data_IF_114208091550
#
_entry.id   IF_114208091550
#
_cell.length_a   1.000
_cell.length_b   1.000
_cell.length_c   1.000
_cell.angle_alpha   90.00
_cell.angle_beta   90.00
_cell.angle_gamma   90.00
#
_symmetry.space_group_name_H-M   'P 1'
#
loop_
_entity.id
_entity.type
_entity.pdbx_description
1 polymer ?
#
# COMPACT_ATOMS: atom_id res chain seq x y z
N UNK A 1 -7.93 -3.81 23.87
CA UNK A 1 -8.64 -4.12 25.09
C UNK A 1 -9.07 -5.61 25.37
N UNK A 2 -9.07 -6.19 26.55
CA UNK A 2 -9.27 -7.65 26.44
C UNK A 2 -11.25 -7.47 26.47
N UNK A 3 -11.36 -7.96 25.41
CA UNK A 3 -13.26 -8.25 24.97
C UNK A 3 -13.66 -9.06 26.50
N UNK A 4 -14.50 -8.86 27.47
CA UNK A 4 -15.06 -9.44 28.63
C UNK A 4 -16.34 -9.41 28.25
N UNK A 5 -17.06 -11.07 28.07
CA UNK A 5 -18.37 -11.08 27.87
C UNK A 5 -18.84 -10.59 28.96
N UNK A 6 -20.04 -9.35 28.89
CA UNK A 6 -21.09 -8.63 29.72
C UNK A 6 -21.30 -9.66 30.36
N UNK A 7 -21.67 -9.41 31.86
CA UNK A 7 -21.88 -9.93 33.03
C UNK A 7 -23.88 -10.07 32.46
N UNK A 8 -24.88 -11.19 32.89
CA UNK A 8 -26.09 -11.12 32.15
C UNK A 8 -26.46 -10.18 32.99
N UNK A 9 -27.93 -9.90 32.51
CA UNK A 9 -29.12 -8.75 33.14
C UNK A 9 -29.06 -9.44 34.58
N UNK A 10 -29.39 -8.78 35.47
CA UNK A 10 -30.10 -8.84 36.91
C UNK A 10 -31.39 -8.51 36.59
N UNK A 11 -32.48 -9.40 36.67
CA UNK A 11 -33.92 -8.95 37.39
C UNK A 11 -33.54 -10.15 38.44
N UNK A 12 -34.31 -8.91 39.55
CA UNK A 12 -34.70 -9.50 41.10
C UNK A 12 -33.28 -10.27 41.56
N UNK A 13 -32.03 -9.93 40.99
CA UNK A 13 -31.06 -10.61 41.87
C UNK A 13 -30.65 -11.82 41.11
N UNK A 14 -31.36 -12.15 39.86
CA UNK A 14 -31.00 -13.66 39.33
C UNK A 14 -30.65 -13.02 37.73
N UNK A 15 -29.60 -13.63 37.45
CA UNK A 15 -29.14 -13.57 36.17
C UNK A 15 -30.16 -14.03 34.81
N UNK A 16 -30.84 -13.01 33.90
CA UNK A 16 -31.48 -13.31 32.83
C UNK A 16 -30.59 -13.13 31.86
N UNK A 17 -29.97 -14.22 31.12
CA UNK A 17 -30.01 -13.90 29.35
C UNK A 17 -30.49 -13.85 28.60
N UNK A 18 -30.97 -12.82 27.75
CA UNK A 18 -31.71 -13.33 26.75
C UNK A 18 -32.28 -14.84 26.26
N UNK A 19 -32.63 -15.09 25.55
CA UNK A 19 -32.51 -16.52 24.78
C UNK A 19 -31.88 -16.74 23.92
N UNK A 20 -30.71 -17.40 23.43
CA UNK A 20 -30.05 -17.50 22.19
C UNK A 20 -31.03 -17.84 21.17
N UNK A 21 -30.43 -16.99 19.99
CA UNK A 21 -31.22 -16.92 18.84
C UNK A 21 -30.95 -18.29 18.07
N UNK A 22 -29.75 -18.78 17.78
CA UNK A 22 -29.68 -20.20 17.80
C UNK A 22 -28.51 -20.72 18.38
N UNK A 23 -27.73 -21.88 17.86
CA UNK A 23 -26.52 -22.75 18.71
C UNK A 23 -25.78 -22.83 17.49
N UNK A 24 -24.45 -22.56 17.59
CA UNK A 24 -23.66 -22.87 16.46
C UNK A 24 -22.36 -23.49 17.27
N UNK A 25 -22.31 -24.99 15.83
CA UNK A 25 -21.24 -25.35 16.34
C UNK A 25 -19.93 -24.94 15.93
N UNK A 26 -19.39 -24.16 16.17
CA UNK A 26 -17.75 -23.34 15.85
C UNK A 26 -16.38 -24.44 16.03
N UNK A 27 -15.13 -24.47 15.23
CA UNK A 27 -14.45 -25.38 14.97
C UNK A 27 -13.10 -24.40 15.76
N UNK A 28 -12.46 -24.07 17.14
CA UNK A 28 -11.47 -23.42 17.23
C UNK A 28 -10.05 -23.99 17.82
N UNK A 29 -9.26 -23.62 17.58
CA UNK A 29 -8.16 -24.51 18.70
C UNK A 29 -8.28 -23.58 20.33
N UNK A 30 -8.56 -24.33 21.16
CA UNK A 30 -8.34 -24.44 22.40
C UNK A 30 -7.41 -24.49 23.14
N UNK A 31 -7.07 -23.17 23.78
CA UNK A 31 -5.67 -23.16 24.77
C UNK A 31 -6.03 -24.27 25.91
N UNK A 32 -4.98 -25.22 26.25
CA UNK A 32 -5.22 -25.82 27.50
C UNK A 32 -4.12 -25.46 28.26
N UNK A 33 -2.95 -24.97 28.21
CA UNK A 33 -1.91 -24.18 28.98
C UNK A 33 -1.56 -23.54 28.07
N UNK A 34 -0.73 -22.32 28.98
CA UNK A 34 0.21 -21.27 27.66
C UNK A 34 1.38 -20.71 29.18
N UNK A 35 2.87 -20.61 28.16
CA UNK A 35 3.70 -19.97 29.09
C UNK A 35 4.70 -19.05 28.61
N UNK A 36 5.35 -18.59 29.44
CA UNK A 36 6.29 -17.62 28.70
C UNK A 36 7.38 -17.79 29.44
N UNK A 37 8.50 -17.68 28.76
CA UNK A 37 10.24 -17.72 29.67
C UNK A 37 11.64 -17.67 28.55
N UNK A 38 12.46 -17.05 29.53
CA UNK A 38 13.77 -17.19 28.91
C UNK A 38 14.47 -18.01 29.34
N UNK A 39 15.14 -18.37 28.45
CA UNK A 39 16.15 -19.34 28.08
C UNK A 39 17.45 -18.61 27.82
N UNK A 40 18.51 -19.04 28.81
CA UNK A 40 20.03 -18.99 28.09
C UNK A 40 20.11 -20.07 27.18
N UNK A 41 20.82 -19.79 25.64
CA UNK A 41 21.63 -20.73 24.69
C UNK A 41 22.68 -20.41 25.13
N UNK A 42 23.76 -21.27 25.52
CA UNK A 42 25.30 -21.39 25.41
C UNK A 42 25.75 -22.50 24.57
N UNK A 43 26.97 -22.14 23.81
CA UNK A 43 28.11 -23.03 23.40
C UNK A 43 29.34 -22.50 23.19
N UNK A 44 30.26 -23.36 23.86
CA UNK A 44 31.35 -23.19 23.63
C UNK A 44 32.33 -23.98 22.33
N UNK A 45 33.18 -23.34 21.66
CA UNK A 45 33.66 -24.23 20.39
C UNK A 45 35.23 -24.02 20.30
N UNK A 46 35.96 -24.52 19.80
CA UNK A 46 37.90 -24.65 19.78
C UNK A 46 37.97 -23.34 18.69
N UNK A 47 38.27 -22.31 19.32
CA UNK A 47 39.27 -21.21 18.24
C UNK A 47 39.92 -21.89 17.26
N UNK A 48 40.51 -22.53 17.63
CA UNK A 48 41.62 -23.28 16.24
C UNK A 48 40.25 -23.94 15.17
N UNK A 49 39.39 -24.48 15.54
CA UNK A 49 38.16 -24.54 14.39
C UNK A 49 37.87 -23.75 13.72
N UNK A 50 37.84 -22.63 14.23
CA UNK A 50 38.14 -21.28 12.97
C UNK A 50 38.99 -19.88 12.95
N UNK A 51 40.00 -20.30 13.34
CA UNK A 51 41.30 -19.59 13.33
C UNK A 51 42.51 -19.74 13.64
N UNK A 52 43.23 -19.73 12.44
CA UNK A 52 44.25 -19.65 12.39
C UNK A 52 45.26 -19.60 12.95
N UNK A 53 45.58 -18.31 14.15
CA UNK A 53 46.34 -18.13 15.08
C UNK A 53 45.52 -17.93 15.84
N UNK A 54 46.56 -18.72 17.11
CA UNK A 54 46.22 -18.29 18.48
C UNK A 54 45.33 -17.19 18.80
N UNK A 55 44.18 -16.60 19.75
CA UNK A 55 43.87 -15.73 20.24
C UNK A 55 44.57 -14.73 21.19
N UNK A 56 45.25 -13.92 21.00
CA UNK A 56 45.63 -13.12 22.17
C UNK A 56 44.83 -12.67 23.27
N UNK A 57 45.49 -12.59 24.54
CA UNK A 57 44.73 -12.36 25.93
C UNK A 57 43.91 -11.26 25.81
N UNK A 58 44.36 -9.97 25.50
CA UNK A 58 43.57 -8.84 24.75
C UNK A 58 42.62 -8.35 24.02
N UNK A 59 42.69 -9.35 22.95
CA UNK A 59 41.66 -9.66 21.82
C UNK A 59 39.96 -9.09 22.51
N UNK A 60 39.78 -8.25 21.51
CA UNK A 60 38.00 -7.97 22.03
C UNK A 60 37.20 -9.25 21.09
N UNK A 61 36.30 -9.85 21.25
CA UNK A 61 35.30 -11.14 20.80
C UNK A 61 33.97 -10.18 20.73
N UNK A 62 33.69 -9.84 19.99
CA UNK A 62 32.39 -9.38 19.20
C UNK A 62 31.44 -10.46 18.48
N UNK A 63 29.67 -10.16 19.15
CA UNK A 63 29.25 -11.08 18.00
C UNK A 63 28.05 -10.63 18.27
N UNK A 64 26.72 -10.85 17.15
CA UNK A 64 25.60 -10.39 16.59
C UNK A 64 25.22 -11.43 16.47
N UNK A 65 23.61 -11.53 16.45
CA UNK A 65 22.56 -12.63 16.29
C UNK A 65 22.69 -12.36 14.56
N UNK A 66 22.10 -13.46 14.08
CA UNK A 66 22.32 -13.61 13.20
C UNK A 66 20.66 -13.71 12.45
N UNK A 67 19.82 -12.30 11.89
CA UNK A 67 18.40 -11.91 11.51
C UNK A 67 17.53 -13.37 10.97
N UNK A 68 16.53 -13.96 11.74
CA UNK A 68 15.72 -14.69 11.13
C UNK A 68 16.08 -16.33 11.43
N UNK A 69 17.24 -16.05 12.14
CA UNK A 69 17.85 -17.45 12.76
C UNK A 69 16.90 -18.57 14.10
N UNK A 70 16.30 -17.92 14.56
CA UNK A 70 15.92 -18.00 16.07
C UNK A 70 14.36 -18.99 16.04
N UNK A 71 14.89 -20.21 16.09
CA UNK A 71 13.74 -21.12 15.84
C UNK A 71 13.39 -21.92 17.51
N UNK A 72 11.93 -22.11 17.37
CA UNK A 72 11.94 -22.97 18.54
C UNK A 72 11.03 -23.92 18.04
N UNK A 73 10.77 -25.34 18.67
CA UNK A 73 10.21 -26.33 17.67
C UNK A 73 9.36 -27.28 18.72
N UNK A 74 8.36 -27.59 19.06
CA UNK A 74 8.04 -29.05 19.73
C UNK A 74 9.05 -30.23 19.61
N UNK A 75 9.77 -30.92 20.09
CA UNK A 75 10.38 -32.64 19.94
C UNK A 75 9.69 -33.66 20.31
N UNK A 76 8.65 -33.47 21.65
CA UNK A 76 8.33 -34.38 22.28
C UNK A 76 7.78 -34.14 23.78
N UNK A 77 6.93 -35.21 24.08
CA UNK A 77 6.82 -35.34 25.60
C UNK A 77 7.16 -36.08 26.44
N UNK A 78 7.67 -35.69 27.75
CA UNK A 78 7.70 -36.57 28.73
C UNK A 78 6.37 -37.52 29.49
N UNK A 79 7.09 -38.41 30.25
CA UNK A 79 5.96 -39.49 30.80
C UNK A 79 4.35 -38.29 31.35
N UNK A 80 3.60 -38.80 31.37
CA UNK A 80 2.44 -38.34 32.29
C UNK A 80 2.22 -38.13 34.00
N UNK A 81 2.08 -36.32 34.43
CA UNK A 81 2.43 -36.79 35.69
C UNK A 81 0.78 -36.39 35.94
N UNK A 82 -0.23 -37.47 36.70
CA UNK A 82 -1.20 -37.51 36.71
C UNK A 82 -2.09 -36.26 37.14
N UNK A 83 -3.22 -36.07 36.79
CA UNK A 83 -4.05 -36.29 35.77
C UNK A 83 -3.62 -36.31 34.26
N UNK A 84 -3.28 -35.20 33.53
CA UNK A 84 -2.70 -34.63 32.31
C UNK A 84 -1.64 -33.77 32.66
N UNK A 85 -0.46 -33.31 33.17
CA UNK A 85 0.54 -32.41 33.19
C UNK A 85 1.50 -33.55 32.86
N UNK A 86 2.55 -33.14 31.83
CA UNK A 86 3.37 -33.70 31.19
C UNK A 86 4.28 -32.60 30.69
N UNK A 87 6.25 -33.32 30.71
CA UNK A 87 7.09 -32.31 30.27
C UNK A 87 6.73 -32.13 29.07
N UNK A 88 6.73 -31.38 28.06
CA UNK A 88 6.84 -30.50 26.99
C UNK A 88 8.22 -29.92 26.68
N UNK A 89 8.51 -30.60 25.96
CA UNK A 89 9.78 -30.54 25.08
C UNK A 89 10.08 -30.45 23.94
N UNK A 90 10.85 -28.66 24.31
CA UNK A 90 10.73 -27.52 22.99
C UNK A 90 12.52 -27.55 22.76
N UNK A 91 12.55 -27.65 21.54
CA UNK A 91 14.14 -27.27 21.17
C UNK A 91 14.47 -26.16 20.15
N UNK A 92 15.13 -25.03 20.89
CA UNK A 92 15.67 -23.87 20.75
C UNK A 92 16.91 -23.73 19.82
N UNK A 93 17.04 -22.93 18.91
CA UNK A 93 18.11 -22.79 17.82
C UNK A 93 18.12 -21.24 17.87
N UNK A 94 19.22 -20.98 17.80
CA UNK A 94 19.68 -19.46 17.44
C UNK A 94 21.07 -19.32 16.92
N UNK A 95 21.53 -18.60 15.69
CA UNK A 95 22.73 -18.62 15.07
C UNK A 95 23.09 -17.16 15.48
N UNK A 96 24.37 -17.24 16.14
CA UNK A 96 25.72 -16.16 16.34
C UNK A 96 26.58 -16.02 15.10
N UNK A 97 27.10 -14.81 14.91
CA UNK A 97 28.04 -14.40 13.81
C UNK A 97 28.87 -14.13 15.01
N UNK A 98 30.03 -14.29 14.97
CA UNK A 98 31.43 -14.08 15.85
C UNK A 98 32.74 -13.58 15.12
N UNK A 99 32.89 -11.78 15.47
CA UNK A 99 34.28 -11.36 14.90
C UNK A 99 35.12 -11.34 15.70
N UNK A 100 36.34 -11.67 15.99
CA UNK A 100 37.29 -10.95 17.33
C UNK A 100 38.26 -10.37 16.68
N UNK A 101 38.90 -9.49 17.06
CA UNK A 101 39.52 -8.13 16.62
C UNK A 101 40.55 -8.16 17.69
N UNK A 102 41.92 -7.48 17.61
CA UNK A 102 43.09 -7.27 17.88
C UNK A 102 42.68 -5.65 19.15
N UNK A 103 43.84 -5.57 20.05
CA UNK A 103 43.86 -4.41 20.52
C UNK A 103 43.94 -3.33 19.68
N UNK A 104 44.17 -3.44 18.65
CA UNK A 104 44.41 -2.09 17.73
C UNK A 104 43.19 -2.28 16.51
N UNK A 105 42.45 -3.08 16.70
CA UNK A 105 40.87 -2.93 16.11
C UNK A 105 40.85 -3.80 14.63
N UNK A 106 41.98 -4.25 14.16
CA UNK A 106 42.33 -5.74 13.39
C UNK A 106 41.63 -6.58 13.57
N UNK A 107 40.88 -7.28 12.39
CA UNK A 107 40.08 -9.08 12.83
C UNK A 107 41.52 -9.73 12.32
N UNK A 108 40.78 -10.56 13.39
CA UNK A 108 42.10 -11.25 13.22
C UNK A 108 41.62 -13.08 12.87
N UNK A 109 40.20 -13.12 13.12
CA UNK A 109 39.42 -14.29 13.03
C UNK A 109 37.56 -13.41 12.72
N UNK A 110 37.62 -14.55 11.50
CA UNK A 110 35.54 -14.04 11.42
C UNK A 110 35.86 -13.27 10.36
N UNK A 111 34.16 -12.79 9.74
CA UNK A 111 33.06 -13.10 10.45
C UNK A 111 32.54 -15.16 10.47
N UNK A 112 32.68 -15.68 11.55
CA UNK A 112 31.92 -16.96 11.19
C UNK A 112 30.58 -17.59 12.35
N UNK A 113 30.16 -18.39 11.79
CA UNK A 113 28.87 -18.59 12.29
C UNK A 113 28.90 -19.85 13.20
N UNK A 114 28.19 -19.42 14.63
CA UNK A 114 28.16 -21.05 15.65
C UNK A 114 26.37 -20.77 16.14
N UNK A 115 26.23 -21.96 15.95
CA UNK A 115 24.71 -22.21 16.18
C UNK A 115 24.69 -22.83 17.47
N UNK A 116 24.19 -22.08 18.32
CA UNK A 116 23.27 -21.69 19.77
C UNK A 116 22.06 -23.16 20.11
N UNK A 117 22.06 -24.02 20.42
CA UNK A 117 21.15 -24.96 20.96
C UNK A 117 20.77 -25.31 21.93
N UNK A 118 19.77 -25.74 22.44
CA UNK A 118 19.28 -26.28 23.64
C UNK A 118 18.23 -26.78 23.79
N UNK A 119 17.80 -27.67 24.82
CA UNK A 119 16.46 -27.98 24.97
C UNK A 119 15.89 -27.96 26.04
N UNK A 120 14.85 -27.31 26.20
CA UNK A 120 13.97 -26.75 27.58
C UNK A 120 12.79 -27.46 27.55
N UNK A 121 12.47 -27.57 29.13
CA UNK A 121 11.33 -28.66 29.01
C UNK A 121 10.69 -27.80 30.14
N UNK A 122 9.00 -27.49 30.17
CA UNK A 122 8.10 -27.26 30.97
C UNK A 122 7.53 -28.24 31.15
N UNK A 123 6.53 -28.12 32.55
CA UNK A 123 5.47 -29.30 32.90
C UNK A 123 3.87 -27.94 32.75
N UNK A 124 3.34 -29.26 31.86
CA UNK A 124 2.35 -28.05 31.16
C UNK A 124 1.23 -29.58 31.31
N UNK A 125 -0.36 -28.77 31.27
CA UNK A 125 -1.12 -29.19 31.07
C UNK A 125 -1.29 -30.09 29.73
N UNK A 126 -1.11 -31.00 29.52
CA UNK A 126 -0.88 -31.13 27.59
C UNK A 126 -1.92 -33.00 27.67
N UNK A 127 -3.13 -32.73 27.43
CA UNK A 127 -3.88 -34.06 27.41
C UNK A 127 -3.99 -34.47 25.84
N UNK A 128 -4.13 -35.87 25.81
CA UNK A 128 -3.91 -36.55 24.57
C UNK A 128 -4.46 -35.90 23.47
N UNK A 129 -3.97 -35.81 22.08
CA UNK A 129 -4.69 -35.02 21.09
C UNK A 129 -4.37 -33.34 21.19
N UNK A 130 -2.96 -32.92 22.02
CA UNK A 130 -2.96 -31.45 21.60
C UNK A 130 -2.05 -31.53 20.97
N UNK A 131 -1.57 -30.26 20.17
CA UNK A 131 -0.36 -29.53 19.76
C UNK A 131 -0.06 -28.71 20.62
N UNK A 132 1.62 -28.76 20.49
CA UNK A 132 2.16 -27.62 21.10
C UNK A 132 2.65 -26.79 19.87
N UNK A 133 2.69 -25.28 20.45
CA UNK A 133 2.86 -24.99 19.22
C UNK A 133 4.03 -24.04 19.99
N UNK A 134 5.28 -23.72 19.38
CA UNK A 134 6.69 -22.36 20.40
C UNK A 134 6.73 -21.50 19.52
N UNK A 135 6.67 -20.73 20.30
CA UNK A 135 7.16 -19.40 18.91
C UNK A 135 8.28 -18.27 19.65
N UNK A 136 9.26 -17.67 19.06
CA UNK A 136 10.13 -16.93 19.67
C UNK A 136 9.10 -15.16 19.72
N UNK A 137 9.08 -15.11 20.73
CA UNK A 137 8.96 -13.56 20.73
C UNK A 137 10.06 -12.25 20.88
N UNK A 138 11.23 -12.97 21.55
CA UNK A 138 12.30 -11.58 21.95
C UNK A 138 13.60 -12.83 21.78
N UNK A 139 14.89 -11.94 21.04
CA UNK A 139 16.13 -12.72 21.29
C UNK A 139 17.00 -11.40 22.24
N UNK A 140 17.42 -11.77 22.75
CA UNK A 140 18.42 -10.77 23.60
C UNK A 140 19.98 -10.20 23.03
N UNK A 141 20.49 -9.84 23.60
CA UNK A 141 21.74 -9.32 22.86
C UNK A 141 22.52 -11.15 22.90
N UNK A 142 24.19 -11.02 22.43
CA UNK A 142 24.62 -12.41 22.77
C UNK A 142 25.79 -11.35 23.29
N UNK A 143 26.79 -12.72 24.20
CA UNK A 143 27.90 -12.25 24.39
C UNK A 143 28.95 -13.48 24.63
N UNK A 144 30.22 -13.20 23.92
CA UNK A 144 31.03 -14.23 23.80
C UNK A 144 32.19 -14.15 24.95
N UNK A 145 32.98 -15.06 25.47
CA UNK A 145 34.08 -15.08 26.17
C UNK A 145 34.71 -15.60 25.44
N UNK A 146 36.62 -15.67 25.67
CA UNK A 146 37.38 -16.42 26.08
C UNK A 146 37.43 -17.50 27.14
N UNK A 147 37.63 -18.91 26.86
CA UNK A 147 38.09 -19.39 28.10
C UNK A 147 39.15 -20.43 27.54
N UNK A 148 40.30 -20.61 28.31
CA UNK A 148 41.09 -21.96 28.20
C UNK A 148 40.62 -23.19 28.68
N UNK A 149 40.01 -24.22 28.20
CA UNK A 149 40.29 -25.78 28.62
C UNK A 149 41.33 -26.04 29.91
N UNK A 150 40.93 -26.07 30.80
CA UNK A 150 42.46 -26.28 31.80
C UNK A 150 42.90 -27.46 31.75
N UNK A 151 42.02 -28.58 30.82
CA UNK A 151 42.73 -30.13 30.85
C UNK A 151 43.51 -30.22 29.70
N UNK A 152 43.10 -29.48 28.49
CA UNK A 152 43.55 -29.82 26.77
C UNK A 152 44.97 -28.57 27.11
N UNK A 153 44.25 -27.31 27.35
CA UNK A 153 45.38 -25.98 26.87
C UNK A 153 44.53 -25.15 25.49
N UNK A 154 43.53 -26.14 25.37
CA UNK A 154 43.04 -25.15 24.18
C UNK A 154 41.90 -24.12 24.56
N UNK A 155 42.17 -22.93 23.63
CA UNK A 155 41.15 -21.74 23.58
C UNK A 155 39.73 -21.93 23.01
N UNK A 156 39.22 -21.84 23.51
CA UNK A 156 37.50 -21.81 23.96
C UNK A 156 36.75 -20.60 23.93
N UNK A 157 36.01 -20.08 22.54
CA UNK A 157 35.36 -19.52 22.32
C UNK A 157 33.70 -19.85 22.71
N UNK A 158 33.26 -19.43 24.09
CA UNK A 158 32.03 -19.32 24.42
C UNK A 158 30.74 -18.40 24.59
N UNK A 159 29.67 -18.69 23.49
CA UNK A 159 28.82 -17.80 23.23
C UNK A 159 28.10 -17.87 23.62
N UNK A 160 26.62 -16.93 24.36
CA UNK A 160 25.49 -17.38 24.83
C UNK A 160 24.45 -15.47 24.64
N UNK A 161 23.61 -16.22 24.73
CA UNK A 161 22.23 -15.74 24.05
C UNK A 161 20.93 -15.87 24.65
N UNK A 162 19.94 -14.98 24.98
CA UNK A 162 18.94 -15.10 25.74
C UNK A 162 17.85 -15.27 24.69
N UNK A 163 16.79 -15.95 24.99
CA UNK A 163 16.14 -16.51 24.22
C UNK A 163 14.47 -16.29 24.97
N UNK A 164 13.50 -15.11 24.41
CA UNK A 164 11.92 -15.27 25.06
C UNK A 164 11.03 -16.16 24.58
N UNK A 165 10.73 -17.20 24.65
CA UNK A 165 9.87 -17.73 23.86
C UNK A 165 8.34 -17.89 24.58
N UNK A 166 6.63 -18.16 23.47
CA UNK A 166 6.10 -18.74 24.25
C UNK A 166 6.06 -19.97 23.93
N UNK A 167 5.39 -20.91 24.82
CA UNK A 167 4.75 -22.25 24.81
C UNK A 167 3.44 -22.43 25.18
N UNK A 168 2.67 -22.68 23.71
CA UNK A 168 1.10 -23.30 24.29
C UNK A 168 0.94 -24.21 23.49
N UNK A 169 -0.09 -24.72 24.47
CA UNK A 169 -0.86 -26.35 24.24
C UNK A 169 -2.29 -26.06 23.16
N UNK A 170 -2.40 -26.39 22.53
CA UNK A 170 -3.75 -26.36 21.64
C UNK A 170 -4.38 -27.62 21.27
N UNK A 171 -5.66 -27.76 21.41
CA UNK A 171 -6.26 -28.51 20.39
C UNK A 171 -7.18 -28.24 19.55
N UNK A 172 -7.93 -28.50 18.30
CA UNK A 172 -8.97 -27.97 17.57
C UNK A 172 -9.91 -29.12 18.41
N UNK A 173 -11.17 -27.98 18.64
CA UNK A 173 -12.29 -28.79 19.20
C UNK A 173 -13.59 -27.81 18.73
N UNK A 174 -14.71 -28.40 18.99
CA UNK A 174 -16.05 -28.35 18.30
C UNK A 174 -16.82 -27.75 19.31
N UNK A 175 -16.86 -26.40 19.16
CA UNK A 175 -17.40 -25.74 20.61
C UNK A 175 -19.01 -25.59 20.29
N UNK A 176 -19.68 -25.54 21.26
CA UNK A 176 -21.25 -25.44 20.56
C UNK A 176 -21.32 -24.15 21.36
N UNK A 177 -21.71 -22.81 20.79
CA UNK A 177 -21.75 -21.65 21.47
C UNK A 177 -23.18 -21.13 21.25
N UNK A 178 -23.96 -20.49 22.56
CA UNK A 178 -25.08 -19.97 21.87
C UNK A 178 -24.76 -18.51 21.40
N UNK A 179 -25.27 -18.21 20.10
CA UNK A 179 -24.81 -17.10 19.02
C UNK A 179 -26.32 -16.76 19.81
N UNK A 180 -26.40 -15.40 19.78
CA UNK A 180 -27.26 -13.79 20.14
C UNK A 180 -27.78 -12.86 19.09
N UNK A 181 -27.13 -13.81 17.63
CA UNK A 181 -27.03 -12.54 16.62
C UNK A 181 -25.81 -12.93 16.17
N UNK A 182 -25.64 -12.15 14.64
CA UNK A 182 -23.92 -11.96 14.03
C UNK A 182 -23.48 -10.62 14.64
N UNK A 183 -22.54 -10.45 14.51
CA UNK A 183 -21.64 -9.08 14.38
C UNK A 183 -22.61 -8.38 13.42
N UNK A 184 -24.12 -7.44 13.32
CA UNK A 184 -24.23 -6.53 12.37
C UNK A 184 -23.10 -5.56 11.98
N UNK A 185 -22.56 -5.17 10.87
CA UNK A 185 -21.22 -4.59 10.71
C UNK A 185 -21.62 -3.14 10.84
N UNK A 186 -21.08 -2.89 12.32
CA UNK A 186 -21.17 -1.48 12.67
C UNK A 186 -20.60 -0.60 11.05
N UNK A 187 -21.30 0.60 11.17
CA UNK A 187 -20.38 1.04 10.17
C UNK A 187 -19.52 2.09 10.66
N UNK A 188 -18.21 1.57 9.73
CA UNK A 188 -16.60 2.46 10.05
C UNK A 188 -16.98 3.40 10.36
N UNK A 189 -16.72 4.13 11.64
CA UNK A 189 -17.11 5.95 11.74
C UNK A 189 -15.37 6.17 11.83
N UNK A 190 -15.85 7.17 10.55
CA UNK A 190 -14.42 7.30 10.25
C UNK A 190 -13.81 8.16 10.88
N UNK A 191 -12.53 7.98 11.74
CA UNK A 191 -11.74 8.90 12.44
C UNK A 191 -12.37 10.50 11.62
N UNK A 192 -12.04 11.50 12.71
CA UNK A 192 -12.66 12.69 11.88
C UNK A 192 -10.88 12.88 10.89
N UNK A 193 -10.93 12.86 10.08
CA UNK A 193 -9.90 12.77 8.99
C UNK A 193 -9.73 14.47 9.00
N UNK A 194 -9.02 15.02 9.06
CA UNK A 194 -8.41 16.44 8.54
C UNK A 194 -9.35 16.60 6.93
N UNK A 195 -10.26 17.25 7.00
CA UNK A 195 -11.23 17.25 5.78
C UNK A 195 -10.33 17.29 4.33
N UNK A 196 -10.03 15.94 3.62
CA UNK A 196 -9.81 15.65 2.54
C UNK A 196 -10.81 15.19 1.50
N UNK A 197 -11.22 16.24 0.74
CA UNK A 197 -11.80 16.45 -0.07
C UNK A 197 -12.19 15.31 -1.31
N UNK A 198 -12.68 14.33 -1.09
CA UNK A 198 -13.00 13.27 -2.04
C UNK A 198 -14.49 13.23 -2.70
N UNK A 199 -14.06 13.37 -3.74
CA UNK A 199 -12.70 13.35 -4.60
C UNK A 199 -12.02 14.16 -4.84
N UNK A 200 -10.94 14.34 -5.02
CA UNK A 200 -9.77 14.93 -4.77
C UNK A 200 -10.30 16.27 -5.94
N UNK A 201 -10.36 17.59 -5.34
CA UNK A 201 -10.84 18.99 -5.67
C UNK A 201 -10.00 19.58 -6.93
N UNK A 202 -8.87 18.18 -6.98
CA UNK A 202 -8.18 18.37 -8.80
C UNK A 202 -8.43 17.42 -9.71
N UNK A 203 -9.06 17.55 -10.80
CA UNK A 203 -9.36 16.43 -11.36
C UNK A 203 -8.26 15.39 -11.84
N UNK A 204 -9.31 14.72 -11.15
CA UNK A 204 -8.47 13.16 -11.21
C UNK A 204 -8.16 12.63 -13.06
N UNK A 205 -8.52 13.01 -14.24
CA UNK A 205 -8.27 12.85 -15.36
C UNK A 205 -7.54 14.11 -15.96
N UNK A 206 -6.62 14.19 -17.18
CA UNK A 206 -6.38 15.22 -17.80
C UNK A 206 -7.37 15.52 -18.42
N UNK A 207 -7.33 17.19 -18.64
CA UNK A 207 -8.81 17.58 -19.43
C UNK A 207 -9.29 17.02 -20.21
N UNK A 208 -9.83 16.24 -20.50
CA UNK A 208 -10.26 15.24 -21.97
C UNK A 208 -10.67 16.12 -23.27
N UNK A 209 -9.50 16.07 -23.94
CA UNK A 209 -9.25 16.53 -25.42
C UNK A 209 -10.50 16.24 -25.93
N UNK A 210 -11.33 17.51 -26.97
CA UNK A 210 -12.11 17.25 -27.15
C UNK A 210 -13.08 15.68 -27.77
N UNK A 211 -13.73 15.25 -27.02
CA UNK A 211 -14.44 13.76 -27.71
C UNK A 211 -15.07 13.37 -28.59
N UNK A 212 -15.44 14.84 -29.34
CA UNK A 212 -16.39 15.08 -30.41
C UNK A 212 -15.46 15.71 -31.44
N UNK A 213 -15.60 15.62 -33.03
CA UNK A 213 -15.15 16.37 -33.94
C UNK A 213 -15.28 17.43 -33.74
N UNK A 214 -13.82 18.47 -33.80
CA UNK A 214 -14.52 19.73 -33.46
C UNK A 214 -15.44 20.31 -34.96
N UNK A 215 -16.16 21.64 -34.51
CA UNK A 215 -17.18 21.94 -35.48
C UNK A 215 -16.40 23.65 -35.56
N UNK A 216 -17.20 23.83 -36.76
CA UNK A 216 -17.46 25.45 -36.69
C UNK A 216 -18.83 25.77 -37.62
N UNK A 217 -19.18 26.42 -36.82
CA UNK A 217 -20.76 27.00 -37.14
C UNK A 217 -20.51 28.40 -37.70
N UNK A 218 -21.71 28.73 -38.53
CA UNK A 218 -21.50 29.74 -39.30
C UNK A 218 -23.29 30.77 -39.24
N UNK A 219 -23.17 31.76 -38.59
CA UNK A 219 -24.43 31.88 -38.53
C UNK A 219 -24.94 33.34 -38.55
N UNK A 220 -26.35 33.92 -39.15
CA UNK A 220 -26.25 35.17 -39.85
C UNK A 220 -26.78 36.57 -39.36
N UNK A 221 -27.34 36.93 -39.51
CA UNK A 221 -27.29 38.55 -38.55
C UNK A 221 -28.73 38.04 -37.89
N UNK A 222 -29.52 37.15 -38.67
CA UNK A 222 -31.38 37.08 -38.55
C UNK A 222 -31.13 35.75 -37.67
N UNK A 223 -29.86 35.32 -37.36
CA UNK A 223 -29.72 33.64 -36.44
C UNK A 223 -29.95 32.40 -37.02
N UNK A 224 -30.13 32.77 -38.47
CA UNK A 224 -30.52 31.74 -39.65
C UNK A 224 -28.80 30.98 -39.79
N UNK A 225 -28.85 30.06 -40.06
CA UNK A 225 -27.72 29.03 -40.55
C UNK A 225 -26.94 29.10 -41.85
N UNK A 226 -25.83 29.91 -41.92
CA UNK A 226 -24.92 30.20 -43.53
C UNK A 226 -24.64 28.62 -43.69
N UNK A 227 -25.55 28.04 -44.79
CA UNK A 227 -25.03 26.56 -45.41
C UNK A 227 -24.41 26.90 -46.89
N UNK A 228 -23.66 25.49 -46.98
CA UNK A 228 -23.15 25.21 -48.28
C UNK A 228 -21.69 26.18 -48.40
N UNK A 229 -21.66 26.63 -47.32
CA UNK A 229 -20.05 27.44 -47.65
C UNK A 229 -18.74 26.74 -46.85
N UNK A 230 -17.66 26.44 -47.68
CA UNK A 230 -16.40 25.58 -47.42
C UNK A 230 -15.55 26.67 -46.43
N UNK A 231 -15.50 25.33 -45.01
CA UNK A 231 -14.45 26.18 -44.47
C UNK A 231 -13.64 25.16 -44.10
N UNK A 232 -12.12 26.52 -44.47
CA UNK A 232 -10.83 25.39 -44.68
C UNK A 232 -10.78 26.16 -43.13
N UNK A 233 -9.47 24.45 -42.59
CA UNK A 233 -8.75 24.97 -41.39
C UNK A 233 -7.18 24.64 -42.02
N UNK A 234 -6.38 25.30 -41.57
CA UNK A 234 -4.87 25.08 -42.05
C UNK A 234 -4.18 24.92 -40.48
N UNK A 235 -3.25 23.62 -40.44
CA UNK A 235 -2.37 23.76 -39.13
C UNK A 235 -0.99 23.06 -39.84
N UNK A 236 0.12 24.02 -39.99
CA UNK A 236 1.43 23.59 -40.09
C UNK A 236 1.61 23.60 -41.63
N UNK A 237 1.02 24.31 -42.75
CA UNK A 237 0.82 24.48 -43.95
C UNK A 237 -0.38 23.19 -44.87
N UNK A 238 -0.91 22.59 -43.60
CA UNK A 238 -2.30 21.03 -43.94
C UNK A 238 -2.98 21.99 -43.80
N UNK A 239 -4.38 21.74 -45.14
CA UNK A 239 -5.01 22.19 -45.10
C UNK A 239 -6.31 21.30 -44.88
N UNK A 240 -7.16 21.20 -43.87
CA UNK A 240 -8.53 20.28 -44.09
C UNK A 240 -9.78 21.10 -44.23
N UNK A 241 -11.14 20.74 -45.21
CA UNK A 241 -12.00 21.35 -45.70
C UNK A 241 -13.58 20.41 -45.36
N UNK A 242 -14.35 21.26 -44.55
CA UNK A 242 -15.58 20.94 -44.77
C UNK A 242 -16.64 21.89 -45.07
N UNK A 243 -17.98 21.33 -45.67
CA UNK A 243 -18.75 22.41 -45.88
C UNK A 243 -19.76 22.46 -44.69
N UNK A 244 -20.83 23.65 -44.44
CA UNK A 244 -21.58 24.14 -43.33
C UNK A 244 -22.92 23.07 -43.96
N UNK A 245 -23.49 22.44 -43.50
CA UNK A 245 -24.46 21.50 -43.28
C UNK A 245 -25.88 22.60 -43.43
N UNK A 246 -27.04 22.08 -43.03
CA UNK A 246 -28.19 22.21 -42.75
C UNK A 246 -28.49 23.22 -41.64
N UNK A 247 -27.54 23.24 -40.82
CA UNK A 247 -27.77 23.77 -39.36
C UNK A 247 -26.45 25.03 -39.35
N UNK A 248 -25.92 25.25 -40.78
CA UNK A 248 -24.08 26.36 -40.91
C UNK A 248 -23.25 25.38 -40.08
N UNK A 249 -23.39 24.15 -39.89
CA UNK A 249 -22.02 23.65 -38.91
C UNK A 249 -21.12 22.83 -39.80
N UNK A 250 -20.12 23.23 -39.67
CA UNK A 250 -18.76 22.21 -40.88
C UNK A 250 -17.97 21.20 -39.50
N UNK A 251 -17.78 19.77 -39.58
CA UNK A 251 -17.77 19.14 -38.89
C UNK A 251 -16.19 18.20 -39.31
N UNK A 252 -15.42 18.73 -38.45
CA UNK A 252 -13.75 17.83 -39.04
C UNK A 252 -13.58 16.87 -38.52
N UNK A 253 -13.54 15.72 -38.85
CA UNK A 253 -13.49 14.37 -38.39
C UNK A 253 -12.21 13.62 -38.26
N UNK A 254 -11.77 14.37 -39.10
CA UNK A 254 -9.93 13.71 -39.17
C UNK A 254 -8.94 14.77 -38.81
N UNK A 255 -9.33 16.07 -38.15
CA UNK A 255 -8.80 17.10 -37.73
C UNK A 255 -7.61 17.20 -35.97
N UNK A 256 -8.91 16.28 -35.40
CA UNK A 256 -8.53 16.35 -34.06
C UNK A 256 -8.94 17.82 -33.17
N UNK A 257 -8.96 17.97 -32.02
CA UNK A 257 -9.26 19.12 -31.88
C UNK A 257 -8.76 20.55 -32.68
N UNK A 258 -9.33 21.37 -32.03
CA UNK A 258 -8.95 22.77 -32.82
C UNK A 258 -7.65 23.42 -31.75
N UNK A 259 -6.74 23.56 -32.19
CA UNK A 259 -5.45 24.00 -31.56
C UNK A 259 -5.41 25.59 -31.73
N UNK A 260 -4.35 26.09 -31.07
CA UNK A 260 -3.63 27.59 -30.92
C UNK A 260 -2.88 27.54 -32.04
N UNK A 261 -2.94 28.59 -33.35
CA UNK A 261 -1.80 28.86 -34.11
C UNK A 261 -2.98 28.32 -35.45
N UNK A 262 -3.86 27.66 -35.32
CA UNK A 262 -4.66 27.04 -36.40
C UNK A 262 -5.40 28.43 -37.64
N UNK A 263 -5.17 28.17 -38.25
CA UNK A 263 -5.98 29.10 -38.96
C UNK A 263 -7.57 28.79 -39.90
N UNK A 264 -8.22 29.01 -39.31
CA UNK A 264 -9.39 29.12 -39.69
C UNK A 264 -10.05 30.24 -40.94
N UNK A 265 -10.07 29.80 -42.06
CA UNK A 265 -10.83 30.69 -42.98
C UNK A 265 -12.36 29.94 -43.59
N UNK A 266 -13.08 30.88 -44.17
CA UNK A 266 -14.36 31.19 -45.05
C UNK A 266 -14.26 32.37 -46.22
N UNK A 267 -14.84 31.92 -47.32
CA UNK A 267 -15.88 33.19 -47.70
C UNK A 267 -16.82 33.27 -47.54
N UNK A 268 -16.74 34.47 -47.05
CA UNK A 268 -18.50 35.29 -46.80
C UNK A 268 -19.67 35.03 -47.91
N UNK A 269 -20.44 34.39 -47.73
CA UNK A 269 -21.27 34.32 -49.32
C UNK A 269 -21.97 35.60 -49.77
N UNK A 270 -22.28 36.44 -48.49
CA UNK A 270 -23.50 37.87 -48.45
C UNK A 270 -22.02 38.65 -49.27
N UNK A 271 -20.60 39.00 -49.01
CA UNK A 271 -19.64 39.58 -49.38
C UNK A 271 -18.65 39.78 -50.31
N UNK A 272 -18.89 38.35 -50.53
CA UNK A 272 -17.81 37.38 -51.88
C UNK A 272 -16.33 37.78 -50.71
N UNK A 273 -15.88 37.95 -49.73
CA UNK A 273 -14.62 38.50 -48.93
C UNK A 273 -14.07 37.46 -48.15
N UNK A 274 -12.80 37.26 -47.75
CA UNK A 274 -12.33 35.83 -47.35
C UNK A 274 -12.70 36.25 -45.92
N UNK A 275 -13.02 35.87 -44.69
CA UNK A 275 -12.66 35.42 -43.18
C UNK A 275 -11.85 34.99 -43.32
N UNK A 276 -10.63 35.35 -42.49
CA UNK A 276 -9.39 34.73 -41.62
C UNK A 276 -9.16 35.17 -40.06
N UNK A 277 -9.22 34.11 -39.42
CA UNK A 277 -9.15 33.75 -38.22
C UNK A 277 -7.96 32.98 -37.59
N UNK A 278 -6.97 33.42 -37.11
CA UNK A 278 -5.88 32.58 -36.43
C UNK A 278 -6.11 32.68 -34.62
N UNK A 279 -6.76 31.26 -34.44
CA UNK A 279 -6.74 30.47 -33.18
C UNK A 279 -5.57 30.99 -32.15
N UNK A 280 -6.05 31.76 -31.35
CA UNK A 280 -4.87 32.69 -30.35
C UNK A 280 -4.35 31.46 -29.14
N UNK A 281 -3.29 31.57 -28.56
CA UNK A 281 -3.59 30.76 -27.49
C UNK A 281 -3.77 30.77 -26.04
N UNK A 282 -4.35 31.55 -25.85
CA UNK A 282 -5.66 32.36 -25.17
C UNK A 282 -6.09 33.41 -25.17
N UNK A 283 -7.39 33.64 -24.57
CA UNK A 283 -8.14 34.79 -24.65
C UNK A 283 -8.75 35.29 -23.43
N UNK A 284 -9.34 36.35 -23.29
CA UNK A 284 -9.91 36.70 -22.40
C UNK A 284 -11.47 37.39 -22.32
N UNK A 285 -12.12 36.56 -21.71
CA UNK A 285 -13.43 37.09 -21.76
C UNK A 285 -14.02 38.34 -21.14
N UNK A 286 -15.53 39.20 -21.67
CA UNK A 286 -15.88 40.53 -21.12
C UNK A 286 -15.83 40.70 -19.61
N UNK A 287 -15.85 39.38 -18.95
CA UNK A 287 -15.92 39.26 -17.46
C UNK A 287 -14.04 39.27 -16.78
N UNK A 288 -13.04 39.32 -17.57
CA UNK A 288 -12.25 39.13 -17.38
C UNK A 288 -11.11 38.09 -17.27
N UNK A 289 -11.41 36.94 -17.15
CA UNK A 289 -11.56 35.34 -17.49
C UNK A 289 -10.04 34.89 -18.23
N UNK A 290 -9.69 34.59 -18.06
CA UNK A 290 -8.62 34.40 -19.25
C UNK A 290 -8.89 32.12 -19.29
N UNK A 291 -8.95 32.33 -20.58
CA UNK A 291 -9.42 31.11 -21.29
C UNK A 291 -7.93 30.65 -22.15
N UNK A 292 -7.83 28.94 -22.24
CA UNK A 292 -7.24 28.22 -23.08
C UNK A 292 -7.92 27.96 -24.18
N UNK A 293 -7.47 28.28 -25.51
CA UNK A 293 -7.61 27.62 -26.74
C UNK A 293 -6.95 26.44 -27.50
N UNK A 294 -6.22 25.70 -26.42
CA UNK A 294 -5.11 24.74 -27.20
C UNK A 294 -6.53 23.68 -27.13
N UNK A 295 -7.15 23.40 -26.58
CA UNK A 295 -8.07 22.14 -27.00
C UNK A 295 -9.40 22.85 -27.45
N UNK A 296 -9.87 23.72 -28.38
CA UNK A 296 -11.25 23.97 -29.10
C UNK A 296 -12.20 23.15 -29.67
N UNK A 297 -13.36 23.02 -29.33
CA UNK A 297 -14.43 21.94 -29.38
C UNK A 297 -15.48 22.33 -30.49
N UNK A 298 -15.57 23.84 -30.66
CA UNK A 298 -16.38 24.46 -31.35
C UNK A 298 -16.02 26.13 -31.39
N UNK A 299 -16.02 26.50 -32.86
CA UNK A 299 -16.00 27.77 -33.12
C UNK A 299 -17.34 28.95 -33.64
N UNK A 300 -17.90 29.33 -33.39
CA UNK A 300 -19.01 29.91 -33.93
C UNK A 300 -18.72 31.46 -34.56
N UNK A 301 -19.04 31.57 -35.58
CA UNK A 301 -19.14 32.66 -36.19
C UNK A 301 -20.60 33.78 -36.80
N UNK A 302 -20.89 34.30 -35.57
CA UNK A 302 -22.23 35.15 -35.60
C UNK A 302 -22.29 36.37 -36.11
N UNK A 303 -23.05 36.68 -37.83
CA UNK A 303 -22.97 37.94 -38.17
C UNK A 303 -23.44 39.13 -37.04
N UNK A 304 -22.93 40.57 -36.85
CA UNK A 304 -23.68 41.66 -36.27
C UNK A 304 -24.12 42.85 -37.32
N UNK A 305 -22.81 43.07 -38.15
CA UNK A 305 -23.12 44.02 -38.66
C UNK A 305 -22.31 43.97 -40.37
N UNK A 306 -22.49 44.47 -41.21
CA UNK A 306 -22.54 44.29 -42.34
C UNK A 306 -21.55 42.20 -42.80
N UNK A 307 -20.10 43.29 -42.76
CA UNK A 307 -19.57 41.85 -43.18
C UNK A 307 -18.33 41.24 -41.59
N UNK A 308 -18.86 41.85 -40.23
CA UNK A 308 -18.07 41.54 -39.11
C UNK A 308 -19.25 40.34 -38.60
N UNK A 309 -18.20 39.40 -38.07
CA UNK A 309 -18.56 38.40 -36.95
C UNK A 309 -17.92 38.54 -35.64
N UNK A 310 -18.87 38.54 -34.93
CA UNK A 310 -18.86 37.71 -33.29
C UNK A 310 -18.21 36.62 -33.76
N UNK A 311 -16.97 36.32 -32.95
CA UNK A 311 -16.25 35.09 -32.80
C UNK A 311 -16.60 34.41 -31.42
N UNK A 312 -17.17 33.18 -31.51
CA UNK A 312 -17.68 32.67 -30.13
C UNK A 312 -16.00 31.35 -30.34
N UNK A 313 -15.53 31.11 -28.78
CA UNK A 313 -15.02 29.89 -28.63
C UNK A 313 -15.51 29.36 -27.51
N UNK A 314 -15.96 27.65 -28.03
CA UNK A 314 -16.43 27.03 -27.15
C UNK A 314 -17.74 27.74 -26.14
N UNK A 315 -18.15 28.64 -27.02
CA UNK A 315 -19.40 29.49 -26.33
C UNK A 315 -19.10 30.81 -25.67
N UNK A 316 -17.65 31.58 -25.74
CA UNK A 316 -17.60 32.42 -25.26
C UNK A 316 -16.92 33.34 -26.02
N UNK A 317 -17.99 34.48 -26.17
CA UNK A 317 -16.97 35.62 -27.16
C UNK A 317 -15.27 36.00 -27.41
N UNK A 318 -14.74 35.91 -27.83
CA UNK A 318 -13.41 35.91 -27.84
C UNK A 318 -13.24 37.66 -29.05
N UNK A 319 -14.00 38.07 -29.90
CA UNK A 319 -14.48 38.98 -30.12
C UNK A 319 -15.00 39.35 -31.64
N UNK A 320 -14.35 40.51 -32.37
CA UNK A 320 -15.12 40.54 -33.97
C UNK A 320 -13.83 39.86 -34.78
N UNK A 321 -14.64 39.13 -35.93
CA UNK A 321 -14.03 39.21 -36.95
C UNK A 321 -14.40 39.91 -38.51
N UNK A 322 -13.63 41.14 -39.04
CA UNK A 322 -13.89 41.45 -40.23
C UNK A 322 -13.18 41.02 -41.40
N UNK A 323 -13.60 40.85 -42.89
CA UNK A 323 -12.81 40.23 -43.73
C UNK A 323 -12.49 41.31 -44.52
#
# INVERSE_FOLDING_TARGET
MPITPGKCPQVDGVPQCPPFTEKDCIEVFKVFDQCAGEELLGRCVRAADFCTVPIPDDATISCTVVPNTARCFFIGFGAFNPPFFRPVLVQNQVDVEVTITDAAGVVICGPFVITLQGIFQAQMWAPPGTLVQCQVIAVGDCTCDLATDPITGDQLICCRVKVCKEIQIKALVKLLVPSYGFCELDPCVPVPQPFFPCPPEQPLFPPQRCQEPPVVTLIDLAGVPIQGVTVNITREGTTVSANTDITGTATFTTLGAIVAGDVVQFTDPASGKLVSFTVPPTFTDATGTLHDSNTVCSLQFVRTVGTTFNLFIDGVLNGTVDP
#
